data_IF_060507476986
#
_entry.id   IF_060507476986
#
_cell.length_a   1.000
_cell.length_b   1.000
_cell.length_c   1.000
_cell.angle_alpha   90.00
_cell.angle_beta   90.00
_cell.angle_gamma   90.00
#
_symmetry.space_group_name_H-M   'P 1'
#
loop_
_entity.id
_entity.type
_entity.pdbx_description
1 polymer ?
#
# COMPACT_ATOMS: atom_id res chain seq x y z
N UNK A 1 -7.00 -16.40 9.90
CA UNK A 1 -8.19 -15.20 10.03
C UNK A 1 -9.38 -15.98 11.19
N UNK A 2 -9.46 -15.00 12.35
CA UNK A 2 -10.14 -15.47 13.27
C UNK A 2 -12.10 -15.13 13.04
N UNK A 3 -12.17 -14.48 11.90
CA UNK A 3 -13.42 -13.52 11.92
C UNK A 3 -14.09 -13.92 10.85
N UNK A 4 -15.51 -13.78 10.73
CA UNK A 4 -16.10 -14.15 9.45
C UNK A 4 -16.04 -13.25 7.79
N UNK A 5 -15.38 -13.85 7.39
CA UNK A 5 -14.63 -13.25 5.78
C UNK A 5 -13.97 -12.86 5.76
N UNK A 6 -13.04 -12.50 6.66
CA UNK A 6 -11.70 -12.48 7.00
C UNK A 6 -10.36 -13.18 6.24
N UNK A 7 -11.06 -14.42 6.11
CA UNK A 7 -9.89 -15.82 5.50
C UNK A 7 -9.86 -15.35 3.78
N UNK A 8 -11.18 -15.35 3.26
CA UNK A 8 -11.53 -15.40 1.73
C UNK A 8 -10.32 -13.65 1.40
N UNK A 9 -11.09 -12.89 2.55
CA UNK A 9 -10.28 -11.39 2.31
C UNK A 9 -8.93 -12.05 1.92
N UNK A 10 -8.22 -12.46 2.81
CA UNK A 10 -6.72 -12.69 3.40
C UNK A 10 -6.14 -13.52 2.32
N UNK A 11 -6.88 -14.62 1.78
CA UNK A 11 -6.72 -15.33 0.11
C UNK A 11 -6.64 -14.72 -1.05
N UNK A 12 -7.46 -13.89 -0.63
CA UNK A 12 -7.78 -13.14 -2.24
C UNK A 12 -6.78 -11.82 -1.97
N UNK A 13 -5.76 -11.41 -1.44
CA UNK A 13 -5.02 -10.05 -1.45
C UNK A 13 -3.58 -11.44 -1.57
N UNK A 14 -3.60 -12.41 -0.61
CA UNK A 14 -2.49 -13.20 -1.24
C UNK A 14 -2.43 -13.37 -2.43
N UNK A 15 -3.06 -14.25 -3.10
CA UNK A 15 -3.59 -13.57 -4.59
C UNK A 15 -3.12 -13.00 -5.47
N UNK A 16 -3.31 -11.37 -5.06
CA UNK A 16 -3.31 -10.67 -5.94
C UNK A 16 -2.12 -10.02 -5.69
N UNK A 17 -1.41 -10.37 -4.77
CA UNK A 17 0.00 -9.45 -4.40
C UNK A 17 0.68 -10.99 -5.53
N UNK A 18 0.92 -12.05 -5.12
CA UNK A 18 1.41 -13.30 -5.77
C UNK A 18 0.99 -12.75 -7.27
N UNK A 19 0.20 -12.63 -8.20
CA UNK A 19 0.15 -12.21 -9.51
C UNK A 19 0.67 -10.47 -9.96
N UNK A 20 0.80 -10.09 -9.23
CA UNK A 20 1.33 -8.54 -9.57
C UNK A 20 3.06 -8.39 -9.03
N UNK A 21 3.44 -9.16 -8.12
CA UNK A 21 4.98 -9.74 -7.77
C UNK A 21 5.54 -10.56 -8.90
N UNK A 22 4.66 -11.32 -9.27
CA UNK A 22 4.91 -12.51 -10.45
C UNK A 22 5.00 -11.31 -12.03
N UNK A 23 4.54 -10.57 -12.25
CA UNK A 23 4.76 -9.61 -13.25
C UNK A 23 5.46 -8.37 -13.33
N UNK A 24 5.86 -8.11 -12.00
CA UNK A 24 6.95 -7.17 -11.52
C UNK A 24 8.72 -8.18 -11.50
N UNK A 25 8.48 -9.77 -11.60
CA UNK A 25 9.49 -9.89 -11.66
C UNK A 25 10.28 -9.87 -10.08
N UNK A 26 9.58 -9.76 -9.25
CA UNK A 26 10.04 -9.73 -7.78
C UNK A 26 9.62 -10.91 -6.53
N UNK A 27 10.45 -11.70 -6.34
CA UNK A 27 10.44 -12.39 -5.42
C UNK A 27 9.91 -12.17 -4.17
N UNK A 28 9.31 -13.20 -3.03
CA UNK A 28 9.22 -13.43 -2.30
C UNK A 28 9.99 -14.38 -1.31
N UNK A 29 10.60 -13.97 -0.06
CA UNK A 29 11.47 -14.75 0.32
C UNK A 29 11.85 -15.01 1.75
N UNK A 30 10.77 -14.21 1.95
CA UNK A 30 10.06 -14.78 3.79
C UNK A 30 8.74 -13.41 3.79
N UNK A 31 8.35 -14.05 5.63
CA UNK A 31 7.09 -13.06 5.49
C UNK A 31 6.91 -14.05 6.70
N UNK A 32 5.85 -13.47 7.60
CA UNK A 32 5.50 -13.76 8.97
C UNK A 32 3.67 -13.04 9.07
N UNK A 33 2.71 -13.63 9.62
CA UNK A 33 1.47 -13.13 10.10
C UNK A 33 1.17 -12.90 11.69
N UNK A 34 0.16 -12.33 11.13
CA UNK A 34 -0.88 -11.96 12.88
C UNK A 34 -1.85 -12.08 12.82
N UNK A 35 -2.37 -12.96 13.16
CA UNK A 35 -4.06 -13.57 12.43
C UNK A 35 -5.11 -13.17 13.37
N UNK A 36 -4.59 -12.59 14.82
CA UNK A 36 -5.55 -12.00 15.84
C UNK A 36 -5.65 -10.54 16.18
N UNK A 37 -5.77 -9.61 15.06
CA UNK A 37 -5.22 -8.48 15.21
C UNK A 37 -6.86 -7.75 15.27
N UNK A 38 -7.80 -7.84 16.73
CA UNK A 38 -8.70 -7.88 17.17
C UNK A 38 -8.90 -7.84 18.69
N UNK A 39 -9.34 -6.64 19.29
CA UNK A 39 -9.08 -6.34 20.52
C UNK A 39 -10.83 -6.37 21.34
N UNK A 40 -11.25 -6.90 22.36
CA UNK A 40 -12.38 -6.61 22.63
C UNK A 40 -12.16 -5.28 24.16
N UNK A 41 -13.24 -4.37 23.62
CA UNK A 41 -13.28 -2.87 24.65
C UNK A 41 -14.88 -2.94 24.89
N UNK A 42 -14.95 -3.46 26.47
CA UNK A 42 -16.25 -3.57 27.47
C UNK A 42 -16.93 -4.42 26.46
N UNK A 43 -17.90 -4.11 25.73
CA UNK A 43 -18.80 -5.17 25.36
C UNK A 43 -18.83 -5.06 23.72
N UNK A 44 -17.49 -3.78 23.14
CA UNK A 44 -17.59 -4.07 21.79
C UNK A 44 -16.22 -4.97 21.49
N UNK A 45 -16.59 -4.83 20.15
CA UNK A 45 -14.98 -6.00 19.15
C UNK A 45 -14.73 -4.92 18.66
N UNK A 46 -13.43 -4.25 18.84
CA UNK A 46 -12.70 -3.07 17.68
C UNK A 46 -11.56 -4.14 16.72
N UNK A 47 -11.67 -3.99 15.65
CA UNK A 47 -10.75 -4.81 14.55
C UNK A 47 -10.24 -3.94 13.81
N UNK A 48 -8.93 -4.67 13.94
CA UNK A 48 -8.12 -4.12 12.76
C UNK A 48 -8.23 -4.19 11.05
N UNK A 49 -8.17 -3.20 10.27
CA UNK A 49 -8.40 -3.96 8.56
C UNK A 49 -7.46 -5.00 8.69
N UNK A 50 -7.82 -5.37 7.40
CA UNK A 50 -6.52 -6.75 7.05
C UNK A 50 -5.67 -5.73 6.56
N UNK A 51 -4.02 -5.84 6.60
CA UNK A 51 -3.27 -5.11 6.48
C UNK A 51 -2.50 -6.28 6.12
N UNK A 52 -1.87 -6.00 4.80
CA UNK A 52 -0.36 -6.37 4.13
C UNK A 52 0.85 -5.22 4.42
N UNK A 53 1.91 -5.84 5.02
CA UNK A 53 2.94 -5.25 4.99
C UNK A 53 4.25 -5.41 3.95
N UNK A 54 4.60 -4.83 3.13
CA UNK A 54 5.93 -5.17 2.35
C UNK A 54 7.32 -4.01 2.84
N UNK A 55 8.11 -5.20 2.66
CA UNK A 55 9.62 -4.51 2.65
C UNK A 55 10.06 -5.03 1.95
N UNK A 56 10.89 -4.39 1.24
CA UNK A 56 11.51 -4.16 -0.13
C UNK A 56 12.91 -4.48 0.21
N UNK A 57 13.92 -5.20 -0.33
CA UNK A 57 15.30 -4.53 -0.48
C UNK A 57 16.01 -5.02 -1.80
N UNK A 58 17.25 -4.55 -1.91
CA UNK A 58 17.56 -4.73 -3.96
C UNK A 58 19.24 -4.17 -3.60
N UNK A 59 19.80 -4.84 -4.57
CA UNK A 59 21.29 -4.63 -4.76
C UNK A 59 21.33 -3.10 -5.02
N UNK A 60 22.02 -2.41 -4.31
CA UNK A 60 22.39 -0.66 -4.91
C UNK A 60 23.64 -1.03 -5.58
N UNK A 61 24.03 -0.50 -6.53
CA UNK A 61 25.17 -0.39 -7.58
C UNK A 61 25.79 0.37 -7.55
N UNK A 62 25.18 1.96 -6.99
CA UNK A 62 25.75 3.15 -6.98
C UNK A 62 25.58 3.39 -6.11
N UNK A 63 25.34 3.93 -4.63
CA UNK A 63 25.26 4.98 -3.20
C UNK A 63 25.05 6.38 -3.90
N UNK A 64 25.50 6.72 -4.40
CA UNK A 64 26.16 8.40 -5.11
C UNK A 64 25.12 8.58 -5.81
N UNK A 65 24.74 7.61 -6.71
CA UNK A 65 23.17 8.20 -7.43
C UNK A 65 21.79 8.10 -6.77
N UNK A 66 22.08 8.31 -5.66
CA UNK A 66 20.87 8.31 -4.90
C UNK A 66 19.64 9.39 -4.73
N UNK A 67 18.60 9.33 -5.81
CA UNK A 67 17.48 11.00 -6.00
C UNK A 67 17.23 10.74 -4.56
N UNK A 68 17.21 12.27 -4.16
CA UNK A 68 16.04 12.25 -2.95
C UNK A 68 15.20 13.28 -3.31
N UNK A 69 14.04 13.53 -2.17
CA UNK A 69 12.61 14.45 -2.78
C UNK A 69 13.32 15.90 -2.17
N UNK A 70 14.53 16.60 -1.96
CA UNK A 70 14.86 17.75 -1.80
C UNK A 70 15.29 18.16 -3.71
N UNK A 71 14.05 19.17 -3.74
CA UNK A 71 14.52 19.79 -5.09
C UNK A 71 15.76 20.93 -4.81
N UNK A 72 16.76 21.06 -5.40
CA UNK A 72 17.41 21.42 -5.89
C UNK A 72 17.51 22.61 -6.87
N UNK A 73 17.09 22.52 -8.20
CA UNK A 73 16.63 23.98 -8.75
C UNK A 73 18.10 24.46 -9.22
N UNK A 74 18.94 23.66 -9.29
CA UNK A 74 20.18 24.73 -9.80
C UNK A 74 19.88 26.16 -10.80
N UNK A 75 20.24 27.25 -10.79
CA UNK A 75 20.18 27.98 -11.00
C UNK A 75 19.13 28.84 -11.21
N UNK A 76 17.75 27.94 -10.54
CA UNK A 76 16.86 28.25 -10.74
C UNK A 76 15.82 27.61 -11.73
N UNK A 77 16.67 26.82 -12.41
CA UNK A 77 16.19 25.67 -13.69
C UNK A 77 15.68 24.43 -13.30
N UNK A 78 14.74 23.96 -13.62
CA UNK A 78 13.80 22.47 -13.16
C UNK A 78 12.65 22.40 -13.70
N UNK A 79 12.64 21.26 -14.33
CA UNK A 79 10.77 21.06 -14.81
C UNK A 79 10.22 19.72 -13.23
N UNK A 80 9.32 19.62 -12.92
CA UNK A 80 8.37 19.07 -12.36
C UNK A 80 7.40 18.14 -13.27
N UNK A 81 7.81 16.51 -13.55
CA UNK A 81 7.25 15.99 -13.82
C UNK A 81 6.33 15.10 -13.07
N UNK A 82 5.31 15.00 -13.59
CA UNK A 82 4.17 14.25 -12.78
C UNK A 82 3.54 13.10 -13.53
N UNK A 83 4.18 11.75 -13.21
CA UNK A 83 4.07 10.21 -13.84
C UNK A 83 3.16 9.60 -13.28
N UNK A 84 1.65 9.81 -13.92
CA UNK A 84 0.74 9.21 -13.56
C UNK A 84 0.42 7.57 -13.77
N UNK A 85 0.61 6.90 -12.44
CA UNK A 85 0.29 5.46 -13.04
C UNK A 85 -0.78 4.86 -12.64
N UNK A 86 -1.75 5.84 -12.32
CA UNK A 86 -3.30 5.41 -13.15
C UNK A 86 -4.29 6.78 -13.23
N UNK A 87 -3.98 6.65 -14.46
CA UNK A 87 -4.41 8.59 -15.12
C UNK A 87 -5.94 8.28 -15.20
N UNK A 88 -6.44 9.43 -14.77
CA UNK A 88 -7.79 9.63 -14.94
C UNK A 88 -8.96 8.84 -14.10
N UNK A 89 -8.68 8.29 -13.11
CA UNK A 89 -9.49 7.87 -12.20
C UNK A 89 -9.85 8.48 -11.09
N UNK A 90 -8.70 9.38 -10.03
CA UNK A 90 -8.95 10.21 -8.86
C UNK A 90 -9.41 9.23 -7.98
N UNK A 91 -9.35 8.55 -7.61
CA UNK A 91 -10.35 7.97 -6.56
C UNK A 91 -9.44 8.09 -5.47
N UNK A 92 -10.70 8.13 -4.28
CA UNK A 92 -10.28 8.53 -3.12
C UNK A 92 -11.17 7.94 -1.91
N UNK A 93 -11.30 6.79 -2.19
CA UNK A 93 -11.98 5.79 -1.43
C UNK A 93 -10.73 5.18 -0.56
N UNK A 94 -10.85 5.24 1.03
CA UNK A 94 -9.26 4.68 1.83
C UNK A 94 -8.48 6.01 2.03
N UNK A 95 -8.70 7.07 1.46
CA UNK A 95 -7.41 8.18 1.44
C UNK A 95 -7.49 8.86 2.86
N UNK A 96 -6.56 9.34 3.11
CA UNK A 96 -5.95 10.41 4.12
C UNK A 96 -7.20 11.57 4.30
N UNK A 97 -7.92 11.96 3.32
CA UNK A 97 -8.64 13.31 3.07
C UNK A 97 -10.27 12.73 3.77
N UNK A 98 -10.45 11.33 2.66
CA UNK A 98 -12.11 10.67 3.42
C UNK A 98 -11.75 10.69 4.71
N UNK A 99 -10.51 10.52 5.00
CA UNK A 99 -10.94 10.05 6.78
C UNK A 99 -10.47 10.82 7.83
N UNK A 100 -10.01 12.34 7.11
CA UNK A 100 -10.16 13.23 7.91
C UNK A 100 -11.74 14.29 7.97
N UNK A 101 -12.52 13.29 6.79
CA UNK A 101 -13.95 13.79 7.15
C UNK A 101 -14.98 12.78 7.89
N UNK A 102 -14.22 11.63 8.11
CA UNK A 102 -15.09 10.46 8.78
C UNK A 102 -15.66 9.61 8.27
N UNK A 103 -15.64 9.51 6.61
CA UNK A 103 -15.67 8.77 5.79
C UNK A 103 -14.55 7.78 5.40
N UNK A 104 -15.58 6.66 4.92
CA UNK A 104 -14.52 5.68 3.98
C UNK A 104 -14.19 5.96 2.51
N UNK A 105 -15.04 6.61 1.79
CA UNK A 105 -15.08 7.28 0.13
C UNK A 105 -16.11 5.68 -0.47
N UNK A 106 -15.77 5.60 -1.56
CA UNK A 106 -16.47 4.51 -2.77
C UNK A 106 -15.34 3.85 -3.15
N UNK A 107 -14.15 4.06 -4.16
CA UNK A 107 -13.45 3.19 -4.86
C UNK A 107 -11.74 3.38 -4.74
N UNK A 108 -11.10 2.75 -3.88
CA UNK A 108 -9.98 3.00 -3.71
C UNK A 108 -8.85 2.72 -4.52
N UNK A 109 -7.88 3.17 -4.82
CA UNK A 109 -6.99 3.28 -5.91
C UNK A 109 -6.17 1.44 -5.52
N UNK A 110 -6.05 1.12 -6.94
CA UNK A 110 -5.54 0.29 -7.46
C UNK A 110 -4.49 0.22 -8.42
N UNK A 111 -3.97 -0.80 -8.82
CA UNK A 111 -2.48 -0.91 -9.41
C UNK A 111 -3.20 -1.32 -11.24
N UNK A 112 -4.40 -1.48 -11.72
CA UNK A 112 -5.13 -1.43 -12.80
C UNK A 112 -6.62 -1.22 -12.81
#
# INVERSE_FOLDING_TARGET
AKLPGEGAALAEACSAMCSVMGELGVAVDGGKDSLSMAARVGTETVKAPGTLVISAYAVCPDITATVTPDLKCPDGKGALLHVAVSPDKHRLGGSALAQCFSQLGDASPEIF
#
